data_IF_699497548429
#
_entry.id   IF_699497548429
#
_cell.length_a   1.000
_cell.length_b   1.000
_cell.length_c   1.000
_cell.angle_alpha   90.00
_cell.angle_beta   90.00
_cell.angle_gamma   90.00
#
_symmetry.space_group_name_H-M   'P 1'
#
loop_
_entity.id
_entity.type
_entity.pdbx_description
1 polymer ?
#
# COMPACT_ATOMS: atom_id res chain seq x y z
N UNK A 1 -70.34 -53.91 25.40
CA UNK A 1 -71.42 -52.92 24.06
C UNK A 1 -70.24 -51.94 24.02
N UNK A 2 -69.47 -52.34 23.20
CA UNK A 2 -68.74 -50.94 22.65
C UNK A 2 -69.16 -50.32 21.46
N UNK A 3 -68.95 -49.14 22.28
CA UNK A 3 -69.60 -47.78 20.85
C UNK A 3 -67.96 -47.29 20.26
N UNK A 4 -67.46 -48.33 18.91
CA UNK A 4 -66.41 -47.35 18.95
C UNK A 4 -66.53 -46.47 17.74
N UNK A 5 -66.84 -45.39 18.28
CA UNK A 5 -67.27 -44.29 17.04
C UNK A 5 -65.69 -43.71 16.47
N UNK A 6 -65.65 -44.56 15.20
CA UNK A 6 -64.68 -44.41 14.07
C UNK A 6 -64.41 -42.99 13.33
N UNK A 7 -63.40 -41.94 14.38
CA UNK A 7 -63.44 -40.67 14.03
C UNK A 7 -62.33 -40.51 12.03
N UNK A 8 -63.08 -40.42 11.32
CA UNK A 8 -62.53 -40.66 10.16
C UNK A 8 -61.92 -39.12 10.03
N UNK A 9 -60.82 -39.22 9.44
CA UNK A 9 -60.18 -38.09 9.41
C UNK A 9 -60.66 -37.02 8.04
N UNK A 10 -61.42 -36.16 7.78
CA UNK A 10 -61.88 -35.61 6.79
C UNK A 10 -60.95 -34.61 6.35
N UNK A 11 -60.29 -35.07 5.61
CA UNK A 11 -59.43 -34.38 4.53
C UNK A 11 -60.07 -33.41 3.77
N UNK A 12 -60.78 -32.42 3.52
CA UNK A 12 -61.45 -31.66 3.05
C UNK A 12 -60.58 -31.01 1.96
N UNK A 13 -60.91 -30.84 0.30
CA UNK A 13 -59.97 -30.23 -0.53
C UNK A 13 -59.74 -29.46 -0.15
N UNK A 14 -60.44 -28.23 0.45
CA UNK A 14 -60.55 -26.81 0.61
C UNK A 14 -59.10 -26.42 1.64
N UNK A 15 -58.74 -27.80 2.45
CA UNK A 15 -57.80 -27.43 3.78
C UNK A 15 -56.67 -27.81 3.41
N UNK A 16 -57.07 -28.63 2.01
CA UNK A 16 -55.10 -29.05 1.35
C UNK A 16 -54.83 -27.79 0.53
N UNK A 17 -55.90 -27.08 -0.27
CA UNK A 17 -55.96 -26.12 -1.52
C UNK A 17 -55.00 -24.51 -0.11
N UNK A 18 -55.58 -24.31 1.14
CA UNK A 18 -54.90 -23.44 1.77
C UNK A 18 -53.73 -23.93 2.73
N UNK A 19 -53.09 -25.13 3.04
CA UNK A 19 -52.10 -25.53 3.07
C UNK A 19 -51.06 -25.57 1.88
N UNK A 20 -51.28 -25.74 0.95
CA UNK A 20 -50.49 -25.12 -0.73
C UNK A 20 -50.48 -24.19 -1.05
N UNK A 21 -51.77 -23.37 -0.60
CA UNK A 21 -50.97 -21.34 -0.80
C UNK A 21 -50.54 -21.29 0.19
N UNK A 22 -50.29 -21.55 1.87
CA UNK A 22 -49.18 -21.12 2.41
C UNK A 22 -48.13 -21.69 1.85
N UNK A 23 -47.99 -22.38 2.18
CA UNK A 23 -46.36 -23.04 1.67
C UNK A 23 -45.62 -21.87 0.21
N UNK A 24 -46.53 -22.02 -0.47
CA UNK A 24 -46.43 -21.17 -2.02
C UNK A 24 -45.89 -19.60 -1.62
N UNK A 25 -46.66 -19.14 -0.36
CA UNK A 25 -46.71 -17.72 0.14
C UNK A 25 -45.23 -17.55 0.89
N UNK A 26 -44.81 -18.88 2.06
CA UNK A 26 -44.18 -18.61 2.31
C UNK A 26 -42.82 -18.84 1.81
N UNK A 27 -43.04 -19.40 0.73
CA UNK A 27 -41.96 -20.08 -0.34
C UNK A 27 -41.33 -18.82 -0.99
N UNK A 28 -41.81 -17.99 -1.41
CA UNK A 28 -42.24 -16.75 -2.10
C UNK A 28 -41.53 -15.61 -1.13
N UNK A 29 -42.01 -15.63 0.26
CA UNK A 29 -40.99 -14.88 0.84
C UNK A 29 -39.56 -14.77 1.42
N UNK A 30 -38.83 -16.33 1.56
CA UNK A 30 -38.05 -16.93 2.06
C UNK A 30 -37.30 -16.24 0.60
N UNK A 31 -37.63 -16.59 -0.74
CA UNK A 31 -36.85 -16.37 -2.05
C UNK A 31 -36.61 -15.19 -1.90
N UNK A 32 -37.83 -13.62 -1.74
CA UNK A 32 -37.67 -12.18 -1.95
C UNK A 32 -36.95 -12.07 -0.72
N UNK A 33 -37.00 -12.56 0.88
CA UNK A 33 -35.72 -12.07 1.58
C UNK A 33 -34.08 -12.83 1.16
N UNK A 34 -34.21 -13.47 0.47
CA UNK A 34 -32.53 -13.73 0.08
C UNK A 34 -32.44 -13.21 -1.13
N UNK A 35 -33.44 -12.74 -1.99
CA UNK A 35 -32.97 -11.68 -2.94
C UNK A 35 -32.66 -10.03 -2.72
N UNK A 36 -33.47 -9.64 -1.78
CA UNK A 36 -33.40 -8.95 -0.83
C UNK A 36 -32.09 -8.57 0.02
N UNK A 37 -31.74 -9.53 0.56
CA UNK A 37 -30.60 -9.55 1.47
C UNK A 37 -28.64 -9.88 0.17
N UNK A 38 -28.85 -10.25 -0.51
CA UNK A 38 -28.45 -10.67 -2.13
C UNK A 38 -28.27 -8.55 -2.35
N UNK A 39 -29.29 -8.02 -2.26
CA UNK A 39 -29.46 -6.91 -3.14
C UNK A 39 -28.32 -5.71 -2.17
N UNK A 40 -28.93 -5.90 -0.80
CA UNK A 40 -28.43 -5.15 0.22
C UNK A 40 -26.87 -5.48 0.58
N UNK A 41 -26.62 -6.68 0.36
CA UNK A 41 -25.16 -6.92 0.83
C UNK A 41 -24.24 -6.78 -1.11
N UNK A 42 -24.81 -6.66 -2.15
CA UNK A 42 -24.30 -5.97 -3.26
C UNK A 42 -23.89 -4.52 -3.08
N UNK A 43 -25.24 -4.10 -2.32
CA UNK A 43 -25.05 -2.32 -2.73
C UNK A 43 -24.65 -1.96 -0.97
N UNK A 44 -24.87 -2.48 -0.10
CA UNK A 44 -23.86 -2.09 0.65
C UNK A 44 -22.57 -3.17 1.63
N UNK A 45 -21.90 -3.13 0.62
CA UNK A 45 -21.04 -4.15 1.12
C UNK A 45 -19.94 -3.28 1.63
N UNK A 46 -20.24 -3.53 3.67
CA UNK A 46 -18.79 -2.90 3.96
C UNK A 46 -17.99 -4.29 4.37
N UNK A 47 -16.97 -4.06 4.64
CA UNK A 47 -15.54 -5.14 4.69
C UNK A 47 -15.50 -4.71 6.58
N UNK A 48 -16.25 -5.35 7.05
CA UNK A 48 -16.04 -5.75 8.72
C UNK A 48 -14.77 -6.78 8.64
N UNK A 49 -13.17 -6.09 9.06
CA UNK A 49 -12.13 -7.15 9.33
C UNK A 49 -12.85 -7.53 10.69
N UNK A 50 -12.87 -9.14 10.19
CA UNK A 50 -13.03 -9.69 11.60
C UNK A 50 -12.00 -10.36 12.17
N UNK A 51 -10.75 -10.22 11.31
CA UNK A 51 -9.46 -10.71 11.84
C UNK A 51 -9.23 -9.56 12.42
N UNK A 52 -8.29 -9.92 14.00
CA UNK A 52 -7.21 -9.18 14.93
C UNK A 52 -6.05 -8.93 14.01
N UNK A 53 -5.57 -9.25 12.99
CA UNK A 53 -4.94 -8.84 12.14
C UNK A 53 -4.89 -7.62 11.45
N UNK A 54 -4.83 -6.55 12.45
CA UNK A 54 -4.70 -4.88 11.70
C UNK A 54 -3.70 -4.52 10.77
N UNK A 55 -3.07 -5.27 10.18
CA UNK A 55 -1.84 -5.32 9.79
C UNK A 55 -1.92 -4.50 8.12
N UNK A 56 -3.12 -4.42 7.60
CA UNK A 56 -3.51 -3.94 6.21
C UNK A 56 -4.62 -2.93 6.36
N UNK A 57 -4.64 -1.81 7.53
CA UNK A 57 -5.37 -0.98 7.73
C UNK A 57 -4.20 0.38 7.22
N UNK A 58 -4.61 1.00 5.64
CA UNK A 58 -3.42 1.81 5.10
C UNK A 58 -3.54 3.69 6.26
N UNK A 59 -2.70 3.60 6.79
CA UNK A 59 -2.16 5.13 7.36
C UNK A 59 -2.92 5.77 6.89
N UNK A 60 -3.08 7.17 7.24
CA UNK A 60 -4.18 8.31 7.09
C UNK A 60 -3.33 9.07 6.39
N UNK A 61 -2.04 8.94 6.13
CA UNK A 61 -1.15 9.85 5.33
C UNK A 61 -1.47 9.06 4.16
N UNK A 62 -1.29 7.91 3.60
CA UNK A 62 -1.90 7.28 2.62
C UNK A 62 -3.27 7.48 1.76
N UNK A 63 -4.07 7.60 2.91
CA UNK A 63 -5.53 7.65 2.81
C UNK A 63 -5.56 8.95 1.81
N UNK A 64 -5.09 10.08 2.68
CA UNK A 64 -4.91 11.31 2.10
C UNK A 64 -4.06 11.42 0.34
N UNK A 65 -3.14 11.05 0.58
CA UNK A 65 -2.47 11.10 -0.67
C UNK A 65 -3.28 10.40 -2.03
N UNK A 66 -3.93 9.18 -1.70
CA UNK A 66 -5.00 8.39 -2.56
C UNK A 66 -6.07 9.59 -2.66
N UNK A 67 -6.59 10.26 -1.91
CA UNK A 67 -7.61 11.17 -2.39
C UNK A 67 -7.24 12.23 -3.13
N UNK A 68 -6.04 12.47 -2.95
CA UNK A 68 -5.40 13.64 -3.85
C UNK A 68 -4.89 12.99 -5.63
N UNK A 69 -5.23 12.31 -5.51
CA UNK A 69 -4.65 11.79 -7.08
C UNK A 69 -5.71 12.67 -8.09
N UNK A 70 -5.17 13.06 -8.81
CA UNK A 70 -5.64 13.81 -10.45
C UNK A 70 -5.64 13.17 -11.26
N UNK A 71 -4.66 12.46 -11.21
CA UNK A 71 -4.61 11.50 -13.02
C UNK A 71 -4.53 9.65 -12.33
N UNK A 72 -4.60 8.94 -13.43
CA UNK A 72 -4.46 7.52 -12.97
C UNK A 72 -3.01 7.17 -13.05
N UNK A 73 -2.94 6.09 -11.94
CA UNK A 73 -1.61 5.10 -11.98
C UNK A 73 -1.84 3.83 -12.11
N UNK A 74 -0.76 3.58 -12.58
CA UNK A 74 -0.82 2.20 -13.18
C UNK A 74 0.51 1.78 -12.50
N UNK A 75 -0.01 0.28 -12.13
CA UNK A 75 0.41 -0.29 -10.71
C UNK A 75 1.15 -1.52 -11.53
N UNK A 76 2.36 -2.27 -11.89
CA UNK A 76 2.72 -3.13 -12.63
C UNK A 76 3.34 -3.94 -11.19
N UNK A 77 2.72 -5.19 -11.18
CA UNK A 77 3.44 -5.96 -10.26
C UNK A 77 4.15 -7.11 -10.96
N UNK A 78 5.17 -7.30 -10.83
CA UNK A 78 6.12 -7.62 -11.81
C UNK A 78 7.16 -9.00 -11.06
N UNK A 79 6.03 -9.99 -10.67
CA UNK A 79 6.57 -11.28 -9.80
C UNK A 79 6.90 -12.44 -10.22
N UNK A 80 7.17 -13.33 -9.12
CA UNK A 80 7.26 -14.44 -9.31
C UNK A 80 6.10 -14.71 -8.46
N UNK A 81 5.06 -15.57 -8.43
CA UNK A 81 3.98 -16.05 -7.79
C UNK A 81 4.55 -17.06 -6.52
N UNK A 82 5.49 -17.55 -6.70
CA UNK A 82 6.05 -18.46 -5.85
C UNK A 82 6.73 -17.73 -4.65
N UNK A 83 7.10 -16.34 -4.63
CA UNK A 83 7.82 -15.67 -3.87
C UNK A 83 7.16 -15.68 -2.62
N UNK A 84 7.80 -15.13 -1.53
CA UNK A 84 7.13 -14.92 -0.18
C UNK A 84 6.51 -13.64 0.10
N UNK A 85 7.26 -12.93 -0.69
CA UNK A 85 6.83 -11.42 -0.82
C UNK A 85 5.06 -10.98 -1.67
N UNK A 86 4.51 -12.14 -2.70
CA UNK A 86 3.86 -12.25 -3.64
C UNK A 86 2.15 -11.99 -2.92
N UNK A 87 2.16 -12.49 -1.42
CA UNK A 87 1.08 -12.24 -1.39
C UNK A 87 0.40 -10.87 -0.68
N UNK A 88 1.89 -10.18 0.03
CA UNK A 88 1.73 -8.98 0.83
C UNK A 88 1.99 -7.92 0.09
N UNK A 89 2.78 -8.13 -1.31
CA UNK A 89 2.29 -6.88 -2.07
C UNK A 89 0.67 -6.75 -3.04
N UNK A 90 0.31 -8.12 -3.38
CA UNK A 90 -0.77 -7.87 -4.16
C UNK A 90 -2.29 -7.29 -3.38
N UNK A 91 -2.19 -8.17 -2.44
CA UNK A 91 -3.19 -7.41 -1.07
C UNK A 91 -2.81 -6.51 -0.61
N UNK A 92 -1.41 -5.61 -0.62
CA UNK A 92 -1.37 -3.76 -0.34
C UNK A 92 -1.60 -3.63 -1.69
N UNK A 93 -1.16 -3.86 -2.40
CA UNK A 93 -1.91 -2.91 -3.92
C UNK A 93 -3.61 -3.00 -3.86
N UNK A 94 -3.86 -4.21 -3.86
CA UNK A 94 -5.75 -4.62 -3.52
C UNK A 94 -6.28 -3.24 -2.69
N UNK A 95 -5.15 -3.42 -1.59
CA UNK A 95 -6.11 -2.02 -0.53
C UNK A 95 -6.24 -0.72 -1.36
N UNK A 96 -5.12 -0.45 -2.22
CA UNK A 96 -5.06 0.88 -2.57
C UNK A 96 -5.97 0.95 -3.78
N UNK A 97 -6.13 0.17 -4.58
CA UNK A 97 -7.22 -0.49 -5.76
C UNK A 97 -8.66 0.27 -5.16
N UNK A 98 -9.21 -0.34 -3.85
CA UNK A 98 -9.92 -0.44 -3.22
C UNK A 98 -10.27 1.07 -2.84
N UNK A 99 -9.62 2.01 -2.72
CA UNK A 99 -9.83 3.11 -1.94
C UNK A 99 -9.74 4.06 -3.03
N UNK A 100 -9.46 4.33 -4.46
CA UNK A 100 -9.56 4.96 -5.12
C UNK A 100 -9.52 4.02 -7.00
N UNK A 101 -10.12 4.50 -7.46
CA UNK A 101 -10.76 3.87 -9.46
C UNK A 101 -9.49 4.54 -9.74
N UNK A 102 -8.59 5.33 -9.01
CA UNK A 102 -7.41 6.19 -10.27
C UNK A 102 -6.01 5.32 -10.11
N UNK A 103 -6.47 4.03 -9.30
CA UNK A 103 -5.23 3.41 -9.38
C UNK A 103 -6.04 1.98 -10.59
N UNK A 104 -4.73 1.59 -10.89
CA UNK A 104 -4.70 0.78 -12.47
C UNK A 104 -3.83 -0.79 -11.87
N UNK A 105 -4.66 -1.74 -11.82
CA UNK A 105 -3.36 -2.72 -11.08
C UNK A 105 -3.25 -4.38 -12.23
N UNK A 106 -2.09 -4.41 -12.49
CA UNK A 106 -1.76 -5.26 -13.45
C UNK A 106 -1.24 -6.36 -12.93
N UNK A 107 -0.94 -7.61 -12.79
CA UNK A 107 0.17 -8.64 -12.46
C UNK A 107 0.97 -9.12 -13.12
N UNK A 108 1.57 -9.18 -13.34
CA UNK A 108 2.87 -10.43 -14.82
C UNK A 108 3.64 -11.07 -14.12
N UNK A 109 3.19 -12.02 -13.83
CA UNK A 109 4.29 -13.64 -13.47
C UNK A 109 5.00 -13.45 -14.61
N UNK A 110 6.47 -13.68 -14.52
CA UNK A 110 7.65 -13.53 -15.36
C UNK A 110 8.38 -14.87 -16.00
N UNK A 111 7.48 -15.91 -14.96
CA UNK A 111 7.74 -17.49 -15.15
C UNK A 111 6.57 -18.08 -15.86
N UNK A 112 5.35 -17.85 -16.01
CA UNK A 112 4.09 -17.94 -16.87
C UNK A 112 3.73 -17.40 -17.70
N UNK A 113 4.02 -15.81 -18.01
CA UNK A 113 3.98 -15.17 -18.61
C UNK A 113 5.06 -14.46 -19.16
N UNK A 114 6.22 -15.26 -20.26
CA UNK A 114 7.29 -14.94 -20.68
C UNK A 114 7.23 -13.86 -21.51
N UNK A 115 6.03 -13.69 -22.85
CA UNK A 115 5.53 -12.80 -23.71
C UNK A 115 5.28 -11.55 -22.87
N UNK A 116 5.17 -11.16 -21.73
CA UNK A 116 4.26 -10.01 -21.25
C UNK A 116 5.52 -9.67 -20.68
N UNK A 117 6.54 -10.29 -19.67
CA UNK A 117 7.64 -10.02 -18.91
C UNK A 117 8.70 -9.41 -20.32
N UNK A 118 9.11 -10.00 -21.74
CA UNK A 118 9.86 -9.55 -22.50
C UNK A 118 9.23 -7.97 -22.87
N UNK A 119 7.94 -7.30 -23.13
CA UNK A 119 7.32 -6.38 -23.45
C UNK A 119 7.63 -5.32 -22.37
N UNK A 120 7.47 -5.54 -20.72
CA UNK A 120 7.77 -4.95 -19.79
C UNK A 120 9.08 -4.45 -19.87
N UNK A 121 9.89 -5.49 -19.74
CA UNK A 121 11.47 -5.33 -20.09
C UNK A 121 12.12 -4.67 -20.94
N UNK A 122 12.08 -4.30 -22.32
CA UNK A 122 12.00 -3.93 -22.87
C UNK A 122 11.52 -2.48 -22.88
N UNK A 123 9.95 -2.09 -22.53
CA UNK A 123 9.60 -0.57 -22.15
C UNK A 123 10.63 0.01 -21.22
N UNK A 124 10.87 -0.86 -20.16
CA UNK A 124 11.82 -0.18 -19.02
C UNK A 124 13.16 -0.03 -19.40
N UNK A 125 13.50 -0.81 -20.84
CA UNK A 125 14.97 -0.70 -20.68
C UNK A 125 15.83 -1.43 -19.52
N UNK A 126 15.34 -2.74 -19.37
CA UNK A 126 15.87 -3.01 -18.32
C UNK A 126 17.15 -4.01 -18.78
N UNK A 127 18.29 -4.55 -18.12
CA UNK A 127 19.05 -4.89 -18.10
C UNK A 127 18.92 -5.77 -19.12
N UNK A 128 19.61 -6.58 -20.04
CA UNK A 128 19.34 -8.85 -20.14
C UNK A 128 20.04 -9.39 -18.52
N UNK A 129 19.32 -10.20 -17.89
CA UNK A 129 19.59 -10.85 -16.48
C UNK A 129 18.74 -10.01 -15.40
N UNK A 130 18.33 -9.17 -15.31
CA UNK A 130 18.04 -8.51 -14.33
C UNK A 130 16.24 -8.67 -14.16
N UNK A 131 16.06 -9.92 -13.40
CA UNK A 131 15.06 -10.44 -13.08
C UNK A 131 14.68 -10.45 -11.55
N UNK A 132 14.40 -9.53 -11.05
CA UNK A 132 14.49 -9.35 -9.99
C UNK A 132 12.44 -9.11 -9.99
N UNK A 133 12.10 -9.39 -8.78
CA UNK A 133 10.76 -9.17 -8.23
C UNK A 133 10.88 -7.67 -7.70
N UNK A 134 10.12 -6.83 -8.78
CA UNK A 134 9.80 -5.73 -9.02
C UNK A 134 8.28 -5.11 -8.83
N UNK A 135 8.08 -4.13 -8.59
CA UNK A 135 6.79 -3.10 -8.20
C UNK A 135 6.87 -2.20 -8.92
N UNK A 136 6.36 -1.55 -10.21
CA UNK A 136 6.53 -0.59 -11.35
C UNK A 136 5.29 0.29 -11.14
N UNK A 137 5.09 1.61 -10.71
CA UNK A 137 4.69 3.03 -10.95
C UNK A 137 4.47 3.61 -11.80
N UNK A 138 3.64 4.12 -12.81
CA UNK A 138 3.39 4.71 -13.99
C UNK A 138 2.14 5.95 -13.80
N UNK A 139 2.71 7.06 -14.14
CA UNK A 139 1.45 8.09 -14.32
C UNK A 139 2.56 9.21 -14.97
N UNK A 140 1.81 10.18 -14.98
CA UNK A 140 2.11 10.85 -16.32
C UNK A 140 3.98 11.57 -16.86
N UNK A 141 3.59 9.91 -17.64
CA UNK A 141 5.19 9.71 -18.30
C UNK A 141 6.21 9.46 -17.24
N UNK A 142 5.63 9.81 -16.23
CA UNK A 142 7.06 9.22 -15.05
C UNK A 142 6.72 7.87 -14.80
N UNK A 143 8.30 7.07 -14.45
CA UNK A 143 8.28 5.63 -13.74
C UNK A 143 8.59 5.63 -12.55
N UNK A 144 8.25 4.99 -11.87
CA UNK A 144 9.05 4.46 -10.15
C UNK A 144 9.33 3.24 -9.94
N UNK A 145 10.71 2.45 -10.16
CA UNK A 145 10.67 1.00 -9.60
C UNK A 145 10.80 0.96 -7.96
N UNK A 146 10.09 -0.14 -7.60
CA UNK A 146 10.01 -0.72 -5.96
C UNK A 146 10.96 -1.62 -6.18
N UNK A 147 12.10 -2.28 -5.54
CA UNK A 147 12.30 -3.63 -5.72
C UNK A 147 12.46 -4.18 -4.78
N UNK A 148 12.08 -5.70 -4.61
CA UNK A 148 11.57 -6.74 -3.87
C UNK A 148 12.42 -6.51 -2.40
N UNK A 149 13.98 -6.44 -2.33
CA UNK A 149 15.24 -5.62 -1.67
C UNK A 149 14.65 -4.53 -0.52
N UNK A 150 14.10 -3.76 -1.05
CA UNK A 150 13.38 -2.25 -0.37
C UNK A 150 12.88 -2.60 0.70
N UNK A 151 11.41 -4.16 0.15
CA UNK A 151 10.62 -3.91 0.76
C UNK A 151 10.60 -4.68 2.60
N UNK A 152 11.70 -5.26 2.69
CA UNK A 152 11.90 -5.90 3.75
C UNK A 152 13.54 -6.04 4.51
N UNK A 153 13.67 -5.57 5.58
CA UNK A 153 15.12 -6.37 6.01
C UNK A 153 15.06 -7.25 6.48
N UNK A 154 16.57 -8.03 6.17
CA UNK A 154 16.40 -9.48 6.53
C UNK A 154 17.15 -9.10 8.18
N UNK A 155 16.70 -10.11 9.11
CA UNK A 155 17.17 -9.90 10.29
C UNK A 155 18.01 -11.95 10.58
N UNK A 156 19.34 -11.41 10.03
CA UNK A 156 20.59 -12.32 9.99
C UNK A 156 21.27 -12.38 11.63
N UNK A 157 20.46 -12.34 12.09
CA UNK A 157 20.89 -12.31 13.78
C UNK A 157 21.06 -13.90 14.34
N UNK A 158 20.36 -14.53 14.18
CA UNK A 158 19.97 -16.14 14.26
C UNK A 158 21.10 -16.57 13.71
N UNK A 159 21.38 -16.15 12.30
CA UNK A 159 22.40 -16.82 11.39
C UNK A 159 23.82 -16.89 12.13
N UNK A 160 24.06 -15.49 12.02
CA UNK A 160 25.27 -14.92 12.93
C UNK A 160 25.27 -15.76 14.03
N UNK A 161 24.48 -16.29 15.15
CA UNK A 161 24.59 -16.67 16.15
C UNK A 161 24.59 -18.05 16.32
N UNK A 162 24.31 -18.68 14.95
CA UNK A 162 24.60 -20.13 14.75
C UNK A 162 23.28 -20.98 15.95
N UNK A 163 22.53 -20.17 15.65
CA UNK A 163 21.10 -20.50 16.88
C UNK A 163 20.50 -21.39 15.98
N UNK A 164 20.19 -20.64 14.48
CA UNK A 164 19.23 -21.25 13.22
C UNK A 164 20.26 -20.96 11.85
N UNK A 165 19.44 -21.68 11.19
CA UNK A 165 19.49 -21.60 9.62
C UNK A 165 18.35 -20.45 8.93
N UNK A 166 17.50 -19.39 9.69
CA UNK A 166 16.08 -19.50 9.50
C UNK A 166 16.71 -17.88 9.61
N UNK A 167 16.73 -17.28 8.16
CA UNK A 167 16.46 -15.65 7.59
C UNK A 167 14.90 -15.48 8.15
N UNK A 168 15.18 -14.59 9.30
CA UNK A 168 13.56 -14.30 9.66
C UNK A 168 13.28 -12.76 8.73
N UNK A 169 12.37 -12.56 7.77
CA UNK A 169 11.93 -11.39 7.19
C UNK A 169 11.38 -10.52 8.48
N UNK A 170 11.71 -9.05 8.73
CA UNK A 170 11.23 -8.31 9.47
C UNK A 170 11.05 -6.71 9.13
N UNK A 171 9.78 -6.04 9.39
CA UNK A 171 9.44 -4.81 8.89
C UNK A 171 8.81 -4.69 7.44
N UNK A 172 8.08 -5.30 7.21
CA UNK A 172 7.65 -5.07 6.00
C UNK A 172 7.22 -3.58 5.66
N UNK A 173 8.08 -3.19 4.36
CA UNK A 173 7.77 -1.16 4.35
C UNK A 173 7.08 -0.95 3.26
N UNK A 174 6.13 -2.25 2.48
CA UNK A 174 5.21 -1.60 1.54
C UNK A 174 4.37 -0.58 1.12
N UNK A 175 3.97 -0.34 2.33
CA UNK A 175 2.72 1.02 2.50
C UNK A 175 3.59 2.17 2.34
N UNK A 176 4.99 2.36 2.98
CA UNK A 176 5.79 3.53 2.69
C UNK A 176 6.23 3.55 1.56
N UNK A 177 7.23 2.59 0.69
CA UNK A 177 7.63 2.82 -0.51
C UNK A 177 6.62 2.93 -1.76
N UNK A 178 5.48 2.18 -1.37
CA UNK A 178 4.26 2.20 -2.33
C UNK A 178 3.48 3.77 -2.39
N UNK A 179 3.49 3.96 -1.21
CA UNK A 179 2.97 5.41 -1.13
C UNK A 179 3.62 6.23 -1.50
N UNK A 180 4.99 6.38 -1.11
CA UNK A 180 6.54 7.54 -1.68
C UNK A 180 6.40 7.49 -3.29
N UNK A 181 6.37 6.12 -4.17
CA UNK A 181 5.99 6.20 -5.56
C UNK A 181 5.00 6.21 -6.16
N UNK A 182 3.72 6.67 -5.55
CA UNK A 182 2.51 7.02 -6.24
C UNK A 182 2.77 8.40 -6.48
N UNK A 183 3.49 9.13 -4.66
CA UNK A 183 3.17 10.10 -4.61
C UNK A 183 4.79 11.15 -6.02
N UNK A 184 5.42 10.11 -6.07
CA UNK A 184 6.58 10.53 -6.68
C UNK A 184 5.91 10.58 -8.08
N UNK A 185 5.08 9.58 -9.15
CA UNK A 185 5.13 9.73 -10.57
C UNK A 185 3.60 10.35 -10.88
N UNK A 186 2.79 10.93 -9.51
CA UNK A 186 2.04 11.92 -9.66
C UNK A 186 1.92 12.93 -9.40
N UNK A 187 2.67 13.80 -8.16
CA UNK A 187 3.05 15.23 -8.50
C UNK A 187 4.07 15.71 -8.71
N UNK A 188 4.69 14.56 -9.41
CA UNK A 188 5.95 15.19 -10.17
C UNK A 188 7.22 16.11 -9.36
N UNK A 189 7.68 17.08 -8.71
CA UNK A 189 8.87 17.58 -8.50
C UNK A 189 8.87 16.93 -6.96
N UNK A 190 10.18 16.59 -6.79
CA UNK A 190 10.39 15.85 -5.09
C UNK A 190 10.71 17.32 -4.66
N UNK A 191 9.81 17.66 -3.15
CA UNK A 191 10.23 18.59 -2.72
C UNK A 191 11.60 18.38 -2.20
N UNK A 192 12.11 18.97 -1.81
CA UNK A 192 13.36 19.71 -1.19
C UNK A 192 13.94 19.83 0.23
N UNK A 193 14.66 19.08 0.91
CA UNK A 193 14.68 19.99 2.17
C UNK A 193 16.19 20.01 2.06
N UNK A 194 16.57 21.60 2.56
CA UNK A 194 18.44 22.21 2.56
C UNK A 194 18.54 21.89 4.45
N UNK A 195 19.71 21.02 4.53
CA UNK A 195 20.06 21.47 5.85
C UNK A 195 21.33 22.61 5.36
N UNK A 196 20.80 23.50 6.82
CA UNK A 196 21.67 24.93 6.65
C UNK A 196 23.20 24.14 7.33
N UNK A 197 24.32 24.61 6.89
CA UNK A 197 25.67 24.49 7.51
C UNK A 197 26.78 25.83 7.37
N UNK A 198 27.68 26.10 8.37
CA UNK A 198 28.23 26.76 8.50
C UNK A 198 28.70 27.49 10.26
N UNK A 199 27.40 27.29 10.74
CA UNK A 199 27.63 27.62 12.46
C UNK A 199 27.85 26.74 13.13
N UNK A 200 28.24 25.21 12.48
CA UNK A 200 28.63 23.74 13.52
C UNK A 200 27.34 23.29 13.45
N UNK A 201 26.73 23.39 13.31
CA UNK A 201 24.91 22.09 12.96
C UNK A 201 25.63 20.66 12.33
N UNK A 202 24.65 19.84 12.66
CA UNK A 202 24.71 18.56 12.10
C UNK A 202 24.31 18.14 11.17
N UNK A 203 25.60 17.09 10.77
CA UNK A 203 25.65 16.73 9.50
C UNK A 203 24.94 15.67 8.97
N UNK A 204 23.92 16.35 7.58
CA UNK A 204 23.05 15.34 7.51
C UNK A 204 23.54 13.56 6.87
N UNK A 205 24.77 13.71 6.09
CA UNK A 205 25.31 12.53 5.83
C UNK A 205 25.98 11.88 7.05
N UNK A 206 26.91 11.88 8.09
CA UNK A 206 26.87 11.38 9.17
C UNK A 206 26.11 10.63 9.68
N UNK A 207 26.58 9.41 10.06
CA UNK A 207 25.61 8.53 11.42
C UNK A 207 26.10 7.92 12.56
N UNK A 208 26.79 9.27 13.05
CA UNK A 208 27.08 9.40 14.11
C UNK A 208 26.05 9.93 15.62
N UNK A 209 26.06 9.02 15.95
CA UNK A 209 24.93 9.52 16.78
C UNK A 209 24.29 10.32 18.32
N UNK A 210 25.43 10.99 18.21
CA UNK A 210 25.25 12.38 18.46
C UNK A 210 25.47 14.12 17.48
N UNK A 211 25.77 13.73 16.34
CA UNK A 211 25.83 14.75 15.28
C UNK A 211 25.20 14.61 13.53
N UNK A 212 24.95 13.14 14.03
CA UNK A 212 24.87 13.12 12.82
C UNK A 212 23.46 12.67 12.32
N UNK A 213 22.73 13.19 10.88
CA UNK A 213 21.38 13.05 10.72
C UNK A 213 21.12 11.60 9.18
N UNK A 214 22.15 11.04 9.34
CA UNK A 214 21.68 10.10 8.52
C UNK A 214 20.28 8.99 7.89
N UNK A 215 19.76 8.90 9.68
CA UNK A 215 18.92 8.66 9.40
C UNK A 215 17.59 9.35 9.53
N UNK A 216 18.04 10.77 9.80
CA UNK A 216 16.75 11.34 9.89
C UNK A 216 16.84 11.34 7.70
N UNK A 217 17.88 11.73 6.86
CA UNK A 217 18.29 11.77 5.51
C UNK A 217 17.45 10.54 5.27
N UNK A 218 17.60 9.43 5.64
CA UNK A 218 16.89 8.60 5.04
C UNK A 218 15.48 8.47 5.02
N UNK A 219 15.04 9.04 5.90
CA UNK A 219 13.55 9.30 6.44
C UNK A 219 12.76 10.13 5.32
N UNK A 220 13.23 11.08 5.11
CA UNK A 220 13.39 12.04 4.40
C UNK A 220 12.94 11.33 2.81
N UNK A 221 13.86 10.81 2.53
CA UNK A 221 14.16 9.75 1.40
C UNK A 221 13.11 9.18 0.65
N UNK A 222 12.68 8.14 2.52
CA UNK A 222 11.70 7.11 2.18
C UNK A 222 10.11 8.18 2.05
N UNK A 223 9.74 9.33 2.80
CA UNK A 223 8.81 9.73 2.68
C UNK A 223 8.70 10.62 0.89
N UNK A 224 10.09 10.66 0.25
CA UNK A 224 9.73 11.07 -1.42
C UNK A 224 10.14 12.86 -1.44
N UNK A 225 10.93 13.18 0.11
CA UNK A 225 11.65 14.34 0.11
C UNK A 225 13.19 14.34 -0.12
N UNK A 226 13.51 15.04 -1.30
CA UNK A 226 15.04 15.27 -1.32
C UNK A 226 16.04 16.22 -0.77
N UNK A 227 17.60 15.50 -0.23
CA UNK A 227 17.57 16.33 0.92
C UNK A 227 19.34 16.71 0.27
N UNK A 228 19.57 18.08 0.42
CA UNK A 228 20.76 19.03 0.07
C UNK A 228 21.46 19.83 1.16
N UNK A 229 22.42 20.01 1.04
CA UNK A 229 23.51 20.79 1.89
C UNK A 229 23.17 22.36 1.47
N UNK A 230 23.07 23.34 2.47
CA UNK A 230 22.96 24.69 2.24
C UNK A 230 23.88 25.53 2.86
N UNK A 231 24.81 26.40 2.61
CA UNK A 231 25.78 27.57 3.18
C UNK A 231 25.27 28.64 2.48
N UNK A 232 24.88 29.34 3.48
CA UNK A 232 23.96 30.78 3.08
C UNK A 232 24.93 32.18 2.91
N UNK A 233 26.65 31.12 3.63
CA UNK A 233 27.63 32.20 3.46
C UNK A 233 28.11 32.30 1.96
N UNK A 234 28.22 30.86 1.53
CA UNK A 234 28.13 31.09 -0.01
C UNK A 234 27.26 31.35 -1.11
N UNK A 235 25.91 31.04 -0.73
CA UNK A 235 24.53 31.20 -1.28
C UNK A 235 24.41 32.50 -1.07
N UNK A 236 23.70 33.24 -2.39
CA UNK A 236 23.65 34.32 -2.58
C UNK A 236 22.15 34.55 -1.99
N UNK A 237 21.66 33.15 -2.42
CA UNK A 237 19.62 33.03 -1.66
C UNK A 237 19.21 32.15 -1.58
N UNK A 238 18.81 31.65 -0.78
CA UNK A 238 18.00 30.22 -0.79
C UNK A 238 17.49 29.87 -2.26
N UNK A 239 17.37 28.40 -2.35
CA UNK A 239 17.11 28.23 -3.73
C UNK A 239 15.78 28.39 -4.21
N UNK A 240 15.23 28.43 -4.93
CA UNK A 240 13.94 28.62 -5.42
C UNK A 240 13.14 26.78 -5.31
N UNK A 241 13.39 25.95 -5.42
CA UNK A 241 13.36 24.83 -5.14
C UNK A 241 13.61 23.96 -3.77
N UNK A 242 13.74 25.34 -2.65
CA UNK A 242 13.72 24.90 -1.17
C UNK A 242 12.28 24.85 -0.90
N UNK A 243 11.91 23.22 -0.07
CA UNK A 243 10.71 23.22 0.58
C UNK A 243 10.42 23.42 1.49
N UNK A 244 11.92 22.58 2.29
CA UNK A 244 11.71 23.17 3.66
C UNK A 244 13.25 23.11 4.13
N UNK A 245 13.76 23.93 4.87
CA UNK A 245 14.98 24.12 5.72
C UNK A 245 14.99 24.01 7.07
N UNK A 246 16.00 22.90 7.04
CA UNK A 246 16.47 22.20 8.86
C UNK A 246 17.92 22.58 8.59
N UNK A 247 17.39 23.27 10.01
CA UNK A 247 18.57 24.31 11.29
C UNK A 247 19.15 23.10 12.08
N UNK A 248 20.15 22.16 12.30
CA UNK A 248 20.09 20.67 13.07
C UNK A 248 21.06 21.22 14.45
N UNK A 249 20.96 22.21 15.06
CA UNK A 249 21.57 21.69 16.50
C UNK A 249 22.96 23.35 16.20
N UNK A 250 22.66 24.51 15.94
CA UNK A 250 23.62 25.10 15.43
C UNK A 250 24.13 25.48 17.06
N UNK A 251 26.03 25.40 17.10
CA UNK A 251 26.60 25.29 18.19
C UNK A 251 27.02 26.92 18.51
N UNK A 252 26.95 27.73 17.34
CA UNK A 252 27.45 28.93 16.90
C UNK A 252 26.04 29.71 17.05
N UNK A 253 25.90 30.70 18.51
CA UNK A 253 24.22 31.39 18.58
C UNK A 253 24.42 32.44 17.74
N UNK A 254 25.14 32.92 16.63
CA UNK A 254 24.65 34.26 15.92
C UNK A 254 24.44 33.51 14.69
N UNK A 255 23.40 33.98 13.71
CA UNK A 255 23.09 34.12 12.64
C UNK A 255 23.91 35.37 11.69
N UNK A 256 24.74 35.19 10.53
CA UNK A 256 25.24 36.56 10.42
C UNK A 256 24.33 37.30 9.78
N UNK A 257 23.83 39.20 9.73
CA UNK A 257 22.89 39.39 9.61
C UNK A 257 22.55 39.16 8.09
N UNK A 258 23.54 38.52 6.96
CA UNK A 258 23.09 38.78 5.58
C UNK A 258 21.99 36.70 5.59
N UNK A 259 21.93 36.09 6.35
CA UNK A 259 21.37 34.74 6.87
C UNK A 259 20.14 34.86 7.00
N UNK A 260 20.08 36.14 7.63
CA UNK A 260 18.51 36.62 8.33
C UNK A 260 17.63 37.39 6.93
#
# INVERSE_FOLDING_TARGET
>A
MDDDSDIKPSFSTRRRWSQRLKLIVDLFCVVALIAMANYFGARHYSRGHLTADTRHELSSQTRLILQALTNDVRITVFFDRNQALYHDVTELVSEYRLLTPKIEVSTIDYNSNVSGAEIVKKRLKLAPGMVNDMIIFESNGQTKIVQTSELSGLDMSNLISGKSQEVKRINFKGELLFTSAIANVSFGDTPKAYFLEGHGEHNPERAIAHSGYSKFTELLKLNNVDSARLNLMTAVKVPDDCAMMIIAGPERPAFHPREL
#
